data_IF_785184878163
#
_entry.id   IF_785184878163
#
_cell.length_a   1.000
_cell.length_b   1.000
_cell.length_c   1.000
_cell.angle_alpha   90.00
_cell.angle_beta   90.00
_cell.angle_gamma   90.00
#
_symmetry.space_group_name_H-M   'P 1'
#
loop_
_entity.id
_entity.type
_entity.pdbx_description
1 polymer ?
#
# COMPACT_ATOMS: atom_id res chain seq x y z
N UNK A 1 18.62 -40.00 -36.29
CA UNK A 1 17.40 -39.62 -35.76
C UNK A 1 17.67 -39.55 -34.57
N UNK A 2 18.22 -40.17 -33.75
CA UNK A 2 18.17 -40.36 -32.42
C UNK A 2 18.24 -39.11 -31.66
N UNK A 3 19.33 -38.39 -32.25
CA UNK A 3 19.83 -37.01 -31.72
C UNK A 3 18.93 -35.49 -31.90
N UNK A 4 17.94 -36.14 -32.96
CA UNK A 4 16.84 -34.93 -32.96
C UNK A 4 15.83 -35.31 -31.81
N UNK A 5 15.40 -35.90 -31.53
CA UNK A 5 14.43 -36.53 -30.38
C UNK A 5 14.97 -36.15 -28.76
N UNK A 6 16.47 -35.90 -28.56
CA UNK A 6 17.04 -35.95 -27.02
C UNK A 6 17.14 -33.95 -27.06
N UNK A 7 17.44 -33.38 -28.36
CA UNK A 7 16.99 -32.32 -28.33
C UNK A 7 15.46 -31.61 -28.30
N UNK A 8 14.39 -32.55 -28.43
CA UNK A 8 12.77 -32.07 -28.08
C UNK A 8 12.64 -32.13 -27.23
N UNK A 9 13.25 -33.09 -26.50
CA UNK A 9 12.88 -33.47 -24.71
C UNK A 9 13.72 -32.65 -23.78
N UNK A 10 14.73 -32.15 -24.04
CA UNK A 10 15.65 -30.77 -23.71
C UNK A 10 14.13 -29.38 -23.76
N UNK A 11 14.62 -29.42 -24.66
CA UNK A 11 12.62 -28.14 -24.95
C UNK A 11 11.78 -28.23 -23.58
N UNK A 12 11.33 -29.63 -23.60
CA UNK A 12 9.89 -29.45 -22.99
C UNK A 12 10.57 -29.82 -21.43
N UNK A 13 12.03 -30.04 -20.87
CA UNK A 13 12.23 -30.20 -19.63
C UNK A 13 12.65 -28.68 -19.02
N UNK A 14 13.04 -27.92 -20.31
CA UNK A 14 13.73 -26.29 -19.43
C UNK A 14 11.95 -25.92 -20.22
N UNK A 15 11.27 -25.97 -19.18
CA UNK A 15 10.30 -25.02 -18.91
C UNK A 15 10.32 -23.44 -18.98
N UNK A 16 11.44 -23.24 -20.10
CA UNK A 16 11.24 -21.63 -19.85
C UNK A 16 9.74 -20.52 -20.34
N UNK A 17 9.08 -21.11 -19.52
CA UNK A 17 7.73 -20.61 -20.11
C UNK A 17 7.59 -18.93 -19.51
N UNK A 18 8.39 -18.02 -19.90
CA UNK A 18 8.99 -16.24 -19.78
C UNK A 18 9.63 -16.52 -18.41
N UNK A 19 11.07 -16.00 -18.66
CA UNK A 19 11.28 -15.23 -16.97
C UNK A 19 10.42 -13.86 -16.70
N UNK A 20 9.34 -13.97 -16.92
CA UNK A 20 8.61 -12.85 -16.79
C UNK A 20 8.94 -12.41 -15.10
N UNK A 21 8.82 -11.16 -14.93
CA UNK A 21 9.17 -10.79 -13.57
C UNK A 21 7.49 -11.08 -13.00
N UNK A 22 7.47 -11.88 -11.92
CA UNK A 22 6.57 -12.02 -11.63
C UNK A 22 5.11 -11.31 -10.78
N UNK A 23 3.92 -10.77 -11.35
CA UNK A 23 3.17 -9.51 -10.95
C UNK A 23 3.11 -9.65 -9.31
N UNK A 24 3.42 -9.20 -8.45
CA UNK A 24 2.76 -8.96 -7.50
C UNK A 24 1.82 -8.04 -6.74
N UNK A 25 0.87 -9.18 -6.73
CA UNK A 25 -0.56 -8.80 -5.84
C UNK A 25 -0.48 -8.21 -4.62
N UNK A 26 -2.15 -7.31 -4.26
CA UNK A 26 -1.46 -6.77 -3.03
C UNK A 26 -3.40 -7.07 -2.65
N UNK A 27 -3.45 -7.88 -1.75
CA UNK A 27 -4.90 -8.01 -1.06
C UNK A 27 -5.41 -6.32 -0.33
N UNK A 28 -6.35 -5.80 -1.23
CA UNK A 28 -7.23 -4.93 -0.65
C UNK A 28 -8.16 -5.38 0.37
N UNK A 29 -7.70 -5.12 1.62
CA UNK A 29 -8.68 -5.44 2.73
C UNK A 29 -9.97 -4.76 3.04
N UNK A 30 -9.59 -3.32 2.70
CA UNK A 30 -11.15 -2.95 2.82
C UNK A 30 -12.50 -3.42 1.46
N UNK A 31 -11.98 -4.25 0.94
CA UNK A 31 -13.15 -4.81 -0.09
C UNK A 31 -13.06 -6.21 -0.07
N UNK A 32 -11.62 -7.31 -0.09
CA UNK A 32 -11.53 -8.31 0.45
C UNK A 32 -11.70 -8.68 2.12
N UNK A 33 -12.46 -9.98 2.39
CA UNK A 33 -12.36 -10.76 3.27
C UNK A 33 -13.32 -9.76 4.25
N UNK A 34 -14.38 -9.31 3.88
CA UNK A 34 -15.35 -8.11 4.52
C UNK A 34 -16.27 -9.14 5.45
N UNK A 35 -16.66 -10.61 5.44
CA UNK A 35 -17.32 -11.06 6.50
C UNK A 35 -16.45 -11.56 7.37
N UNK A 36 -15.01 -11.10 7.78
CA UNK A 36 -14.48 -11.51 8.58
C UNK A 36 -14.51 -9.62 9.31
N UNK A 37 -13.70 -9.57 11.25
CA UNK A 37 -12.87 -8.75 11.93
C UNK A 37 -12.09 -8.21 10.84
N UNK A 38 -11.47 -7.25 10.76
CA UNK A 38 -10.34 -6.21 9.96
C UNK A 38 -9.28 -6.86 10.77
N UNK A 39 -8.91 -7.16 11.88
CA UNK A 39 -7.66 -7.84 12.30
C UNK A 39 -7.27 -9.12 11.46
N UNK A 40 -8.78 -9.88 11.40
CA UNK A 40 -8.64 -11.52 11.67
C UNK A 40 -8.10 -11.19 9.60
N UNK A 41 -8.52 -10.72 9.01
CA UNK A 41 -8.06 -10.42 7.42
C UNK A 41 -6.60 -10.45 6.74
N UNK A 42 -5.90 -10.10 7.85
CA UNK A 42 -4.27 -10.34 7.45
C UNK A 42 -4.11 -11.58 7.79
N UNK A 43 -4.54 -12.69 8.35
CA UNK A 43 -4.81 -14.32 8.59
C UNK A 43 -4.68 -14.19 7.03
N UNK A 44 -5.86 -14.24 6.70
CA UNK A 44 -7.06 -14.42 5.79
C UNK A 44 -6.14 -14.40 4.09
N UNK A 45 -5.96 -13.01 3.90
CA UNK A 45 -5.00 -12.76 3.15
C UNK A 45 -3.32 -14.06 3.23
N UNK A 46 -2.75 -13.36 3.96
CA UNK A 46 -1.69 -14.50 3.72
C UNK A 46 -1.89 -15.98 3.50
N UNK A 47 -3.08 -16.42 4.46
CA UNK A 47 -3.30 -17.59 3.59
C UNK A 47 -3.67 -18.21 2.08
N UNK A 48 -4.59 -16.71 1.92
CA UNK A 48 -4.57 -17.18 0.00
C UNK A 48 -3.21 -16.49 -0.91
N UNK A 49 -2.39 -16.82 0.17
CA UNK A 49 -1.18 -16.71 -0.72
C UNK A 49 -0.75 -14.89 -0.86
N UNK A 50 -0.89 -13.97 -0.52
CA UNK A 50 -0.83 -12.92 -0.62
C UNK A 50 0.36 -12.25 0.20
N UNK A 51 1.13 -11.47 -0.34
CA UNK A 51 2.84 -11.24 0.54
C UNK A 51 2.47 -9.63 0.44
N UNK A 52 1.48 -8.59 0.04
CA UNK A 52 1.38 -7.55 0.39
C UNK A 52 -0.01 -7.29 0.79
N UNK A 53 -0.32 -5.93 1.54
CA UNK A 53 -1.55 -6.39 1.31
C UNK A 53 -2.08 -4.47 1.80
N UNK A 54 -3.22 -3.91 1.67
CA UNK A 54 -3.35 -2.37 1.55
C UNK A 54 -4.82 -2.34 1.97
N UNK A 55 -5.15 -0.81 2.36
CA UNK A 55 -6.36 -0.67 3.02
C UNK A 55 -6.79 0.79 2.82
N UNK A 56 -7.84 1.37 2.67
CA UNK A 56 -7.92 2.46 2.55
C UNK A 56 -7.39 3.83 3.90
N UNK A 57 -8.24 3.26 5.52
CA UNK A 57 -7.75 4.02 6.03
C UNK A 57 -6.95 3.31 7.49
N UNK A 58 -6.19 3.30 7.66
CA UNK A 58 -5.68 2.42 9.01
C UNK A 58 -6.01 3.29 10.41
N UNK A 59 -6.74 4.43 10.33
CA UNK A 59 -6.19 5.12 11.58
C UNK A 59 -7.34 5.40 12.93
N UNK A 60 -8.34 4.42 12.49
CA UNK A 60 -9.33 3.94 13.76
C UNK A 60 -8.43 2.82 14.63
N UNK A 61 -7.30 2.66 14.36
CA UNK A 61 -6.60 1.60 14.63
C UNK A 61 -5.24 1.96 15.01
N UNK A 62 -4.82 1.17 15.86
CA UNK A 62 -2.93 1.50 16.46
C UNK A 62 -2.27 1.01 15.83
N UNK A 63 -1.28 1.66 15.80
CA UNK A 63 -0.37 1.30 14.46
C UNK A 63 0.86 0.21 14.61
N UNK A 64 0.81 0.29 16.10
CA UNK A 64 1.77 -0.68 16.29
C UNK A 64 1.34 -2.20 16.28
N UNK A 65 0.15 -2.19 16.41
CA UNK A 65 -0.73 -3.63 16.86
C UNK A 65 -1.12 -4.05 15.21
N UNK A 66 -1.63 -2.98 14.72
CA UNK A 66 -1.11 -3.11 12.88
C UNK A 66 0.12 -4.03 12.30
N UNK A 67 1.37 -3.50 12.97
CA UNK A 67 3.00 -3.63 12.44
C UNK A 67 2.80 -4.57 13.11
N UNK A 68 2.22 -4.98 14.18
CA UNK A 68 2.45 -6.67 15.13
C UNK A 68 1.80 -7.41 14.14
N UNK A 69 0.03 -7.30 13.86
CA UNK A 69 -0.08 -8.14 12.33
C UNK A 69 0.47 -8.71 11.26
N UNK A 70 0.92 -7.53 10.69
CA UNK A 70 2.03 -7.80 9.47
C UNK A 70 3.30 -8.54 9.67
N UNK A 71 3.40 -8.54 11.04
CA UNK A 71 5.39 -8.87 11.29
C UNK A 71 4.47 -10.45 11.13
N UNK A 72 3.52 -10.91 12.28
CA UNK A 72 2.86 -12.04 12.36
C UNK A 72 2.83 -13.01 11.19
N UNK A 73 1.97 -12.35 10.02
CA UNK A 73 1.19 -13.18 8.72
C UNK A 73 2.73 -12.86 7.70
N UNK A 74 3.80 -12.22 7.91
CA UNK A 74 4.56 -12.04 7.28
C UNK A 74 4.29 -11.38 5.51
N UNK A 75 3.24 -10.33 6.22
CA UNK A 75 2.66 -9.46 5.37
C UNK A 75 3.58 -8.04 4.94
N UNK A 76 3.62 -7.52 3.80
CA UNK A 76 4.19 -6.07 3.68
C UNK A 76 2.94 -4.93 3.86
N UNK A 77 2.71 -4.41 4.28
CA UNK A 77 2.13 -2.93 3.94
C UNK A 77 2.44 -2.60 2.65
N UNK A 78 1.14 -2.20 1.45
CA UNK A 78 1.30 -2.04 0.33
C UNK A 78 1.19 -0.30 -0.02
N UNK A 79 0.21 -0.36 0.77
CA UNK A 79 -0.39 1.41 0.38
C UNK A 79 -1.51 1.24 1.75
N UNK A 80 -1.46 2.82 1.76
CA UNK A 80 -2.76 3.14 2.40
C UNK A 80 -2.71 4.72 2.37
N UNK A 81 -4.25 5.31 2.71
CA UNK A 81 -4.91 6.64 1.71
C UNK A 81 -4.62 7.40 3.00
N UNK A 82 -4.14 8.92 2.78
CA UNK A 82 -3.98 10.26 3.64
C UNK A 82 -6.00 10.13 4.66
N UNK A 83 -5.58 10.82 5.67
CA UNK A 83 -7.34 11.08 6.20
C UNK A 83 -8.25 11.35 5.10
N UNK A 84 -9.32 11.50 4.89
CA UNK A 84 -10.44 12.14 4.05
C UNK A 84 -10.92 12.97 4.11
N UNK A 85 -10.77 13.60 5.26
CA UNK A 85 -11.79 14.47 5.82
C UNK A 85 -13.49 13.60 6.73
N UNK A 86 -14.53 14.49 6.45
CA UNK A 86 -15.73 13.86 7.24
C UNK A 86 -16.29 12.87 6.36
N UNK A 87 -15.76 11.55 5.71
CA UNK A 87 -16.90 10.43 5.38
C UNK A 87 -18.02 10.36 4.78
N UNK A 88 -18.35 10.48 6.41
CA UNK A 88 -19.91 10.06 6.40
C UNK A 88 -20.96 11.34 6.11
N UNK A 89 -20.22 12.43 6.02
CA UNK A 89 -20.55 13.90 5.17
C UNK A 89 -20.67 13.97 3.94
N UNK A 90 -19.54 12.86 3.54
CA UNK A 90 -19.51 12.65 1.90
C UNK A 90 -18.47 12.81 1.65
N UNK A 91 -17.31 13.90 2.48
CA UNK A 91 -15.95 13.75 1.78
C UNK A 91 -14.99 12.63 1.43
N UNK A 92 -14.18 12.73 0.45
CA UNK A 92 -13.35 11.97 -0.37
C UNK A 92 -12.10 12.52 -0.35
N UNK A 93 -11.62 12.96 0.60
CA UNK A 93 -9.77 13.79 0.53
C UNK A 93 -10.42 15.50 0.56
N UNK A 94 -9.24 16.01 1.26
CA UNK A 94 -9.74 17.41 1.67
C UNK A 94 -8.27 17.94 0.77
N UNK A 95 -7.56 17.43 -0.20
CA UNK A 95 -6.32 17.75 -0.79
C UNK A 95 -6.29 19.12 -1.54
N UNK A 96 -7.96 19.33 -1.84
CA UNK A 96 -7.88 20.25 -3.06
C UNK A 96 -9.16 21.80 -2.42
N UNK A 97 -9.18 21.34 -1.13
CA UNK A 97 -10.08 22.04 -0.49
C UNK A 97 -9.80 23.66 -0.17
N UNK A 98 -10.19 24.61 -0.79
CA UNK A 98 -9.26 25.52 0.08
C UNK A 98 -9.37 26.24 1.17
N UNK A 99 -8.88 26.36 2.32
CA UNK A 99 -8.99 26.67 3.79
C UNK A 99 -8.86 25.86 4.68
N UNK A 100 -8.86 24.38 3.79
CA UNK A 100 -8.12 23.33 4.86
C UNK A 100 -6.67 22.91 4.71
N UNK A 101 -5.57 23.49 4.37
CA UNK A 101 -4.59 23.37 4.28
C UNK A 101 -3.63 22.85 5.30
N UNK A 102 -3.82 23.62 6.41
CA UNK A 102 -3.32 23.23 7.67
C UNK A 102 -4.33 21.36 8.32
N UNK A 103 -5.38 21.28 7.93
CA UNK A 103 -5.56 19.93 8.63
C UNK A 103 -5.43 18.83 7.10
N UNK A 104 -5.20 19.72 6.14
CA UNK A 104 -4.23 18.58 5.19
C UNK A 104 -3.12 17.92 5.58
N UNK A 105 -1.92 19.55 5.95
CA UNK A 105 -0.41 18.58 6.62
C UNK A 105 -0.82 18.53 7.79
N UNK A 106 -1.59 18.08 8.56
CA UNK A 106 -2.01 17.26 9.49
C UNK A 106 -1.84 15.92 9.36
N UNK A 107 -3.10 15.85 8.34
CA UNK A 107 -3.07 14.33 7.66
C UNK A 107 -1.96 13.39 7.06
N UNK A 108 -1.34 14.49 6.19
CA UNK A 108 0.14 14.54 6.02
C UNK A 108 0.99 13.68 6.90
N UNK A 109 1.47 14.36 8.27
CA UNK A 109 2.23 13.89 9.01
C UNK A 109 1.37 12.59 9.52
N UNK A 110 0.46 12.44 9.96
CA UNK A 110 -0.14 11.39 10.66
C UNK A 110 -0.15 9.96 9.45
N UNK A 111 -0.13 10.50 8.35
CA UNK A 111 -0.36 9.63 7.23
C UNK A 111 1.43 8.52 6.74
N UNK A 112 2.61 9.67 7.47
CA UNK A 112 3.72 9.43 7.58
C UNK A 112 3.87 8.88 8.53
N UNK A 113 3.45 8.93 9.80
CA UNK A 113 4.05 8.57 10.69
C UNK A 113 3.18 6.82 10.94
N UNK A 114 1.86 6.63 10.15
CA UNK A 114 1.83 5.22 10.10
C UNK A 114 2.31 4.24 8.97
N UNK A 115 3.10 5.00 8.15
CA UNK A 115 3.83 4.67 7.04
C UNK A 115 5.19 4.41 7.24
N UNK A 116 5.86 4.71 8.49
CA UNK A 116 6.59 4.43 8.91
C UNK A 116 6.95 3.32 10.14
N UNK A 117 5.73 3.44 11.27
CA UNK A 117 5.74 1.88 11.77
C UNK A 117 5.16 0.54 11.04
N UNK A 118 4.18 1.26 10.19
CA UNK A 118 4.04 0.07 9.08
C UNK A 118 5.24 -0.56 8.12
N UNK A 119 6.32 0.01 7.92
CA UNK A 119 7.37 -0.79 6.77
C UNK A 119 6.82 -0.20 5.65
N UNK A 120 6.00 0.62 5.42
CA UNK A 120 5.34 1.27 4.17
C UNK A 120 6.52 1.60 3.19
N UNK A 121 6.89 0.57 2.04
CA UNK A 121 7.66 1.28 1.04
C UNK A 121 7.11 2.54 0.16
N UNK A 122 5.80 2.39 -0.30
CA UNK A 122 5.36 4.23 -0.86
C UNK A 122 4.36 4.80 0.25
N UNK A 123 5.29 5.38 0.56
CA UNK A 123 4.68 6.49 1.31
C UNK A 123 3.30 7.06 0.92
N UNK A 124 2.22 6.88 1.02
CA UNK A 124 0.90 7.13 1.02
C UNK A 124 0.68 8.16 -0.14
N UNK A 125 -0.50 8.12 -0.91
CA UNK A 125 -1.04 7.94 -2.29
C UNK A 125 -0.66 9.81 -2.64
N UNK A 126 -0.94 10.62 -1.49
CA UNK A 126 -0.81 12.29 -1.72
C UNK A 126 0.82 12.59 -1.34
N UNK A 127 1.29 11.98 -0.94
CA UNK A 127 3.14 12.35 -0.56
C UNK A 127 3.95 12.74 -1.86
N UNK A 128 3.69 12.24 -3.04
CA UNK A 128 4.62 12.95 -3.87
C UNK A 128 4.02 14.39 -4.42
N UNK A 129 2.74 14.61 -4.30
CA UNK A 129 1.89 16.01 -4.16
C UNK A 129 2.28 17.07 -3.49
N UNK A 130 2.30 16.55 -2.39
CA UNK A 130 2.59 17.41 -1.23
C UNK A 130 4.74 17.55 -1.18
N UNK A 131 5.14 17.16 -1.18
CA UNK A 131 6.37 16.96 -1.97
C UNK A 131 6.93 17.88 -2.36
N UNK A 132 6.13 17.94 -3.91
CA UNK A 132 6.23 18.96 -4.60
C UNK A 132 5.31 20.15 -4.28
N UNK A 133 4.99 20.54 -3.81
CA UNK A 133 4.26 22.04 -3.45
C UNK A 133 4.80 22.75 -2.26
N UNK A 134 5.52 21.45 -1.41
CA UNK A 134 6.47 22.00 -0.33
C UNK A 134 7.61 22.60 -1.02
N UNK A 135 8.14 21.74 -1.80
CA UNK A 135 9.88 22.15 -2.45
C UNK A 135 9.67 23.96 -3.03
N UNK A 136 8.71 23.08 -3.77
CA UNK A 136 7.88 24.94 -4.80
C UNK A 136 7.76 26.01 -3.79
N UNK A 137 6.87 25.96 -2.56
CA UNK A 137 7.04 27.08 -1.24
C UNK A 137 8.06 27.58 -1.04
N UNK A 138 8.98 26.73 -0.33
CA UNK A 138 10.69 26.82 0.00
C UNK A 138 11.80 27.59 -1.24
N UNK A 139 11.41 27.80 -2.35
CA UNK A 139 12.14 27.99 -3.38
C UNK A 139 11.57 29.42 -4.01
N UNK A 140 10.23 29.62 -3.72
CA UNK A 140 9.26 30.96 -3.40
C UNK A 140 10.06 31.49 -2.55
N UNK A 141 10.24 30.96 -1.40
CA UNK A 141 10.67 32.07 -0.14
C UNK A 141 9.27 32.49 0.89
N UNK A 142 8.17 31.41 0.61
CA UNK A 142 6.64 31.26 1.31
C UNK A 142 6.88 30.54 2.60
N UNK A 143 8.00 29.81 3.01
CA UNK A 143 7.75 28.83 3.92
C UNK A 143 9.60 29.57 4.77
N UNK A 144 9.66 30.57 5.75
CA UNK A 144 10.26 30.74 6.29
C UNK A 144 11.01 29.24 7.54
#
# INVERSE_FOLDING_TARGET
>A
MLAFLIKIRAIIAEGDFVTARSLQFSANLSFLFTDSPFDERFARAARAGFRGVEYMFPYAFDAQELSRLLREYRLQQVLHNLPAGDWDAGERGIACLPGREDEFRAGVEQGIAYARELGCPHRSTAWPAYRRTMRRRRQSGQLS
#
